data_IF_657968291240
#
_entry.id   IF_657968291240
#
_cell.length_a   1.000
_cell.length_b   1.000
_cell.length_c   1.000
_cell.angle_alpha   90.00
_cell.angle_beta   90.00
_cell.angle_gamma   90.00
#
_symmetry.space_group_name_H-M   'P 1'
#
loop_
_entity.id
_entity.type
_entity.pdbx_description
1 polymer ?
#
# COMPACT_ATOMS: atom_id res chain seq x y z
N UNK A 1 -19.20 7.54 -3.05
CA UNK A 1 -18.21 7.43 -2.06
C UNK A 1 -19.05 7.10 -0.58
N UNK A 2 -20.42 7.33 -0.72
CA UNK A 2 -21.53 6.51 0.42
C UNK A 2 -21.22 5.03 0.36
N UNK A 3 -21.67 4.54 -0.72
CA UNK A 3 -21.35 2.85 -1.12
C UNK A 3 -20.44 2.53 -1.02
N UNK A 4 -19.09 2.82 -1.41
CA UNK A 4 -18.00 2.41 -1.45
C UNK A 4 -17.71 2.34 0.46
N UNK A 5 -17.69 3.07 1.36
CA UNK A 5 -17.72 3.50 2.79
C UNK A 5 -19.00 2.26 3.26
N UNK A 6 -20.05 1.93 3.16
CA UNK A 6 -20.76 1.19 3.34
C UNK A 6 -20.36 -0.54 3.24
N UNK A 7 -19.72 -0.38 1.82
CA UNK A 7 -19.11 -1.82 2.05
C UNK A 7 -17.93 -2.05 2.77
N UNK A 8 -17.59 -1.05 3.19
CA UNK A 8 -15.99 -1.06 3.54
C UNK A 8 -16.64 -1.46 4.92
N UNK A 9 -17.50 -0.67 5.91
CA UNK A 9 -17.50 -0.94 7.17
C UNK A 9 -18.32 -2.60 7.87
N UNK A 10 -19.65 -2.52 6.08
CA UNK A 10 -20.11 -3.93 6.46
C UNK A 10 -19.62 -5.29 6.39
N UNK A 11 -18.46 -5.12 5.21
CA UNK A 11 -17.68 -6.50 4.97
C UNK A 11 -16.33 -6.34 5.82
N UNK A 12 -15.90 -6.63 7.38
CA UNK A 12 -14.98 -6.59 7.87
C UNK A 12 -14.13 -7.60 7.07
N UNK A 13 -14.69 -8.72 6.62
CA UNK A 13 -13.19 -9.59 5.95
C UNK A 13 -12.71 -9.36 5.07
N UNK A 14 -12.90 -8.09 4.43
CA UNK A 14 -11.78 -7.62 3.12
C UNK A 14 -11.21 -6.87 4.25
N UNK A 15 -10.86 -6.06 5.46
CA UNK A 15 -9.85 -5.84 5.65
C UNK A 15 -8.62 -6.32 6.25
N UNK A 16 -9.63 -7.73 6.28
CA UNK A 16 -8.70 -8.65 7.02
C UNK A 16 -7.44 -9.16 5.71
N UNK A 17 -7.98 -9.28 4.67
CA UNK A 17 -7.08 -9.52 3.38
C UNK A 17 -6.09 -8.24 2.99
N UNK A 18 -6.83 -6.76 3.48
CA UNK A 18 -6.69 -5.84 2.99
C UNK A 18 -4.79 -5.50 4.05
N UNK A 19 -5.32 -5.81 5.28
CA UNK A 19 -3.95 -5.82 6.22
C UNK A 19 -3.15 -6.67 6.08
N UNK A 20 -2.97 -8.29 5.76
CA UNK A 20 -2.29 -9.04 5.69
C UNK A 20 -1.44 -9.03 4.94
N UNK A 21 -0.83 -8.73 4.06
CA UNK A 21 0.52 -8.25 3.58
C UNK A 21 1.10 -7.18 3.91
N UNK A 22 0.74 -5.90 5.00
CA UNK A 22 1.23 -5.02 5.44
C UNK A 22 1.51 -5.83 6.72
N UNK A 23 0.56 -6.71 7.36
CA UNK A 23 1.67 -7.61 8.82
C UNK A 23 2.54 -8.39 8.61
N UNK A 24 2.31 -8.79 7.32
CA UNK A 24 3.55 -9.62 6.80
C UNK A 24 5.02 -8.90 7.08
N UNK A 25 5.01 -7.61 6.16
CA UNK A 25 6.03 -6.64 6.25
C UNK A 25 6.48 -6.13 7.24
N UNK A 26 5.07 -5.56 8.10
CA UNK A 26 5.59 -4.81 9.15
C UNK A 26 6.29 -5.97 10.54
N UNK A 27 5.96 -7.09 10.37
CA UNK A 27 7.02 -8.35 10.99
C UNK A 27 8.51 -8.50 10.93
N UNK A 28 8.92 -7.69 9.90
CA UNK A 28 10.08 -7.72 9.29
C UNK A 28 10.67 -6.81 10.57
N UNK A 29 10.10 -5.58 10.74
CA UNK A 29 10.86 -4.17 11.88
C UNK A 29 11.17 -4.81 13.31
N UNK A 30 10.23 -5.82 14.10
CA UNK A 30 10.61 -5.83 15.69
C UNK A 30 11.34 -7.52 15.04
N UNK A 31 11.20 -8.49 14.24
CA UNK A 31 12.73 -9.52 14.12
C UNK A 31 13.72 -8.56 13.61
N UNK A 32 13.67 -7.64 12.87
CA UNK A 32 15.58 -6.94 12.49
C UNK A 32 15.64 -6.38 13.96
N UNK A 33 15.09 -5.57 14.31
CA UNK A 33 15.26 -4.20 15.46
C UNK A 33 15.89 -5.18 16.61
N UNK A 34 14.87 -6.64 17.22
CA UNK A 34 15.33 -7.15 18.33
C UNK A 34 16.95 -7.65 18.33
N UNK A 35 17.56 -8.23 17.26
CA UNK A 35 18.15 -8.66 17.37
C UNK A 35 19.59 -7.80 17.30
N UNK A 36 19.56 -6.38 16.41
CA UNK A 36 20.48 -5.18 16.44
C UNK A 36 20.62 -4.83 18.13
N UNK A 37 19.32 -4.71 18.64
CA UNK A 37 19.81 -4.26 20.01
C UNK A 37 20.27 -4.94 20.95
N UNK A 38 20.06 -6.55 20.78
CA UNK A 38 20.25 -7.37 21.80
C UNK A 38 21.56 -7.79 21.76
N UNK A 39 21.84 -8.13 20.07
CA UNK A 39 23.21 -8.82 19.97
C UNK A 39 24.28 -7.57 18.84
N UNK A 40 23.71 -6.84 18.59
CA UNK A 40 24.25 -5.91 17.74
C UNK A 40 25.00 -4.68 18.08
N UNK A 41 25.25 -4.56 19.13
CA UNK A 41 26.05 -3.21 19.84
C UNK A 41 27.04 -4.28 20.83
N UNK A 42 28.48 -3.71 20.43
CA UNK A 42 29.53 -3.89 21.27
C UNK A 42 29.12 -2.95 23.01
N UNK A 43 30.15 -3.40 23.55
CA UNK A 43 30.32 -2.60 25.13
C UNK A 43 30.65 -0.35 25.02
N UNK A 44 31.04 -0.28 23.34
CA UNK A 44 30.96 1.37 23.03
C UNK A 44 29.92 1.71 22.10
N UNK A 45 28.95 0.74 21.73
CA UNK A 45 27.65 1.07 20.82
C UNK A 45 27.59 1.32 19.63
N UNK A 46 28.90 0.27 19.16
CA UNK A 46 29.21 0.56 17.94
C UNK A 46 28.75 -0.71 17.33
N UNK A 47 27.93 -0.88 16.29
CA UNK A 47 26.97 -2.03 15.35
C UNK A 47 28.30 -2.99 14.77
N UNK A 48 28.36 -4.11 15.55
CA UNK A 48 29.26 -4.90 15.15
C UNK A 48 28.61 -5.92 14.45
N UNK A 49 27.46 -6.29 14.28
CA UNK A 49 26.76 -7.33 13.45
C UNK A 49 27.10 -6.65 11.80
N UNK A 50 27.08 -5.91 11.34
CA UNK A 50 26.95 -5.24 10.21
C UNK A 50 28.59 -4.89 9.57
N UNK A 51 29.48 -5.42 10.76
CA UNK A 51 30.76 -5.58 10.06
C UNK A 51 31.22 -7.33 10.10
N UNK A 52 29.77 -8.05 9.95
CA UNK A 52 30.10 -9.52 9.40
C UNK A 52 29.57 -9.66 8.11
N UNK A 53 30.08 -10.39 7.42
CA UNK A 53 29.43 -10.19 5.77
C UNK A 53 28.67 -11.34 5.62
N UNK A 54 28.60 -12.20 6.82
CA UNK A 54 27.49 -13.47 6.82
C UNK A 54 26.26 -12.97 7.13
N UNK A 55 26.38 -12.19 8.78
CA UNK A 55 25.17 -10.87 8.88
C UNK A 55 24.59 -10.45 7.99
N UNK A 56 25.08 -9.59 6.97
CA UNK A 56 24.60 -9.05 6.13
C UNK A 56 23.72 -9.42 4.77
N UNK A 57 24.26 -10.94 4.80
CA UNK A 57 24.14 -11.84 3.35
C UNK A 57 22.61 -12.39 4.32
N UNK A 58 22.45 -12.65 5.15
CA UNK A 58 21.34 -12.94 5.76
C UNK A 58 20.40 -12.54 5.74
N UNK A 59 20.67 -11.00 6.37
CA UNK A 59 19.61 -9.77 6.68
C UNK A 59 19.18 -9.59 5.46
N UNK A 60 20.17 -8.94 4.09
CA UNK A 60 19.80 -8.70 2.88
C UNK A 60 18.55 -10.13 1.90
N UNK A 61 18.85 -11.70 2.73
CA UNK A 61 18.32 -12.17 1.79
C UNK A 61 16.22 -12.53 2.64
N UNK A 62 17.19 -12.31 3.81
CA UNK A 62 15.73 -12.48 4.36
C UNK A 62 14.79 -11.29 4.08
N UNK A 63 15.27 -10.25 3.77
CA UNK A 63 14.52 -8.99 3.53
C UNK A 63 14.16 -8.87 2.30
N UNK A 64 14.52 -9.85 1.06
CA UNK A 64 14.12 -10.41 0.08
C UNK A 64 13.34 -10.84 -0.14
N UNK A 65 13.30 -12.03 0.94
CA UNK A 65 11.98 -13.27 0.75
C UNK A 65 11.03 -12.76 1.56
N UNK A 66 10.94 -11.61 2.59
CA UNK A 66 9.71 -11.19 2.97
C UNK A 66 9.08 -9.75 2.09
N UNK A 67 9.85 -9.75 1.24
CA UNK A 67 9.56 -8.92 -0.11
C UNK A 67 8.77 -9.26 -0.81
N UNK A 68 9.50 -10.61 -0.80
CA UNK A 68 8.66 -11.52 -2.16
C UNK A 68 7.54 -11.86 -1.52
N UNK A 69 7.42 -13.01 -0.79
CA UNK A 69 6.22 -13.12 0.16
C UNK A 69 5.34 -12.06 0.78
N UNK A 70 5.62 -10.54 0.69
CA UNK A 70 4.41 -9.19 0.84
C UNK A 70 4.22 -9.08 -0.31
N UNK A 71 4.92 -9.47 -1.49
CA UNK A 71 3.93 -8.97 -2.83
C UNK A 71 3.28 -9.92 -3.27
N UNK A 72 3.30 -10.94 -3.08
CA UNK A 72 2.73 -12.20 -3.61
C UNK A 72 1.68 -12.40 -2.79
N UNK A 73 1.62 -11.93 -1.98
CA UNK A 73 0.16 -11.77 -0.50
C UNK A 73 -0.48 -10.60 -1.29
N UNK A 74 0.47 -9.23 -1.38
CA UNK A 74 -0.41 -8.23 -2.01
C UNK A 74 -1.40 -8.65 -3.02
N UNK A 75 -0.99 -9.21 -4.08
CA UNK A 75 -1.56 -9.69 -5.07
C UNK A 75 -2.62 -10.73 -5.04
N UNK A 76 -2.65 -11.73 -4.21
CA UNK A 76 -3.66 -12.37 -3.94
C UNK A 76 -4.47 -11.74 -2.91
N UNK A 77 -4.30 -10.64 -2.16
CA UNK A 77 -5.37 -9.68 -1.83
C UNK A 77 -5.88 -9.12 -2.49
N UNK A 78 -5.64 -8.47 -3.19
CA UNK A 78 -6.35 -7.39 -4.55
C UNK A 78 -7.43 -8.54 -5.09
N UNK A 79 -6.34 -9.70 -5.69
CA UNK A 79 -7.74 -10.44 -6.17
C UNK A 79 -8.74 -11.03 -5.26
N UNK A 80 -8.40 -11.35 -4.31
CA UNK A 80 -9.77 -11.50 -3.36
C UNK A 80 -10.64 -10.49 -2.97
N UNK A 81 -9.99 -9.08 -2.71
CA UNK A 81 -10.83 -7.46 -2.28
C UNK A 81 -11.51 -7.73 -3.53
N UNK A 82 -11.15 -7.51 -4.43
CA UNK A 82 -11.72 -6.87 -5.35
C UNK A 82 -13.37 -7.79 -6.10
N UNK A 83 -12.87 -9.06 -6.11
CA UNK A 83 -13.62 -10.22 -6.33
C UNK A 83 -14.72 -10.01 -5.05
N UNK A 84 -14.44 -9.87 -4.16
CA UNK A 84 -15.40 -9.41 -2.79
C UNK A 84 -16.08 -8.52 -2.99
N UNK A 85 -15.91 -7.00 -3.15
CA UNK A 85 -16.52 -6.22 -3.70
C UNK A 85 -17.17 -6.10 -4.64
N UNK A 86 -17.41 -7.06 -6.21
CA UNK A 86 -17.72 -7.35 -6.91
C UNK A 86 -19.22 -7.94 -7.08
N UNK A 87 -18.89 -9.12 -5.56
CA UNK A 87 -20.06 -9.42 -5.26
C UNK A 87 -20.66 -9.30 -4.47
N UNK A 88 -20.62 -8.42 -3.21
CA UNK A 88 -21.68 -7.04 -3.11
C UNK A 88 -22.18 -6.49 -3.85
N UNK A 89 -21.82 -5.60 -4.74
CA UNK A 89 -22.54 -5.10 -5.66
C UNK A 89 -23.95 -5.97 -6.36
N UNK A 90 -23.04 -7.58 -6.69
CA UNK A 90 -24.19 -8.15 -7.11
C UNK A 90 -24.75 -9.25 -6.34
N UNK A 91 -25.49 -8.54 -4.76
CA UNK A 91 -26.32 -8.71 -3.99
C UNK A 91 -25.92 -10.25 -3.00
N UNK A 92 -24.63 -10.67 -2.73
CA UNK A 92 -24.15 -11.20 -1.93
C UNK A 92 -24.30 -10.54 -0.73
N UNK A 93 -25.10 -11.55 0.05
CA UNK A 93 -25.33 -10.62 1.54
C UNK A 93 -23.89 -11.05 2.90
N UNK A 94 -23.12 -12.06 2.42
CA UNK A 94 -22.10 -12.70 2.87
C UNK A 94 -21.13 -12.93 2.48
N UNK A 95 -20.10 -12.64 3.11
CA UNK A 95 -18.74 -13.19 2.11
C UNK A 95 -17.62 -13.95 3.31
N UNK A 96 -17.30 -15.12 2.65
CA UNK A 96 -16.78 -16.23 3.77
C UNK A 96 -15.32 -15.75 3.13
N UNK A 97 -14.25 -15.84 3.96
CA UNK A 97 -12.61 -15.41 3.86
C UNK A 97 -12.05 -16.94 2.85
N UNK A 98 -12.69 -17.69 3.00
CA UNK A 98 -11.97 -18.94 3.01
C UNK A 98 -12.64 -19.01 1.01
N UNK A 99 -13.68 -18.79 0.80
CA UNK A 99 -14.02 -18.65 0.02
C UNK A 99 -13.81 -18.03 -1.55
N UNK A 100 -13.64 -16.49 -0.97
CA UNK A 100 -12.94 -15.29 -1.07
C UNK A 100 -11.54 -15.54 -2.19
N UNK A 101 -10.44 -16.21 -0.58
CA UNK A 101 -9.22 -16.79 -1.04
C UNK A 101 -9.41 -17.53 -2.61
N UNK A 102 -10.03 -18.92 -2.29
CA UNK A 102 -9.87 -19.88 -3.40
C UNK A 102 -10.48 -19.19 -4.20
N UNK A 103 -11.08 -18.17 -4.82
CA UNK A 103 -11.73 -18.00 -5.91
C UNK A 103 -10.45 -16.63 -6.25
N UNK A 104 -10.26 -16.19 -5.54
CA UNK A 104 -9.11 -14.93 -5.62
C UNK A 104 -8.25 -15.72 -5.98
N UNK A 105 -8.04 -16.42 -6.03
CA UNK A 105 -6.41 -17.52 -6.71
C UNK A 105 -6.94 -18.05 -8.10
N UNK A 106 -7.90 -17.97 -8.87
CA UNK A 106 -8.25 -17.97 -10.17
C UNK A 106 -7.57 -16.64 -10.39
N UNK A 107 -7.85 -15.32 -10.20
CA UNK A 107 -7.31 -14.34 -10.79
C UNK A 107 -6.05 -13.70 -10.31
N UNK A 108 -5.18 -14.59 -9.72
CA UNK A 108 -3.82 -14.25 -9.26
C UNK A 108 -2.85 -14.13 -10.04
N UNK A 109 -2.69 -15.19 -11.16
CA UNK A 109 -1.66 -14.75 -11.92
C UNK A 109 -1.58 -13.74 -12.84
N UNK A 110 -3.58 -13.11 -13.38
CA UNK A 110 -3.71 -12.48 -14.10
C UNK A 110 -3.32 -10.88 -13.62
N UNK A 111 -3.55 -10.90 -12.03
CA UNK A 111 -3.23 -9.39 -11.45
C UNK A 111 -1.87 -8.95 -11.02
N UNK A 112 -0.91 -10.17 -10.96
CA UNK A 112 0.34 -10.13 -10.84
C UNK A 112 1.02 -10.03 -11.90
N UNK A 113 0.68 -10.29 -13.15
CA UNK A 113 1.15 -9.79 -14.65
C UNK A 113 0.61 -8.57 -14.53
N UNK A 114 -0.50 -7.91 -14.47
CA UNK A 114 -1.02 -6.57 -14.25
C UNK A 114 0.37 -5.81 -13.66
N UNK A 115 0.40 -6.18 -12.29
CA UNK A 115 1.06 -5.44 -11.48
C UNK A 115 2.77 -5.36 -11.74
N UNK A 116 2.71 -6.76 -12.45
CA UNK A 116 4.25 -7.05 -12.80
C UNK A 116 4.63 -5.92 -14.18
N UNK A 117 3.65 -5.83 -15.12
CA UNK A 117 3.91 -4.90 -16.50
C UNK A 117 3.93 -3.81 -16.30
N UNK A 118 3.05 -3.21 -15.40
CA UNK A 118 2.59 -1.62 -14.84
C UNK A 118 3.99 -1.89 -14.19
N UNK A 119 4.33 -2.50 -13.24
CA UNK A 119 5.12 -1.86 -12.26
C UNK A 119 6.66 -1.66 -12.66
N UNK A 120 7.18 -2.80 -13.45
CA UNK A 120 8.40 -2.42 -14.13
C UNK A 120 8.34 -1.77 -15.40
N UNK A 121 7.51 -1.30 -15.89
CA UNK A 121 7.25 -0.09 -16.92
C UNK A 121 7.51 0.91 -16.59
N UNK A 122 6.81 1.05 -15.06
CA UNK A 122 6.90 2.62 -14.24
C UNK A 122 8.17 2.71 -13.78
N UNK A 123 8.73 1.47 -13.09
CA UNK A 123 10.30 1.52 -12.26
C UNK A 123 11.08 1.61 -13.36
N UNK A 124 10.95 1.61 -14.77
CA UNK A 124 12.69 1.70 -15.27
C UNK A 124 12.18 3.56 -15.76
N UNK A 125 10.59 3.98 -16.24
CA UNK A 125 10.66 5.24 -16.52
C UNK A 125 11.40 5.99 -15.10
N UNK A 126 11.00 5.78 -14.18
CA UNK A 126 11.27 6.18 -12.79
C UNK A 126 13.01 6.04 -12.66
N UNK A 127 13.51 5.03 -12.61
CA UNK A 127 15.08 4.85 -12.84
C UNK A 127 15.64 5.71 -13.90
N UNK A 128 15.29 5.82 -14.97
CA UNK A 128 15.66 6.71 -15.85
C UNK A 128 15.76 8.45 -15.68
N UNK A 129 14.66 8.49 -14.78
CA UNK A 129 14.07 9.88 -14.58
C UNK A 129 15.20 10.65 -13.43
N UNK A 130 15.13 9.72 -12.42
CA UNK A 130 16.09 9.69 -11.27
C UNK A 130 17.68 9.75 -11.44
N UNK A 131 17.91 8.41 -12.24
CA UNK A 131 19.31 8.97 -12.93
C UNK A 131 19.73 10.04 -13.94
N UNK A 132 18.94 10.63 -14.30
CA UNK A 132 19.22 12.18 -14.91
C UNK A 132 19.05 12.95 -14.30
N UNK A 133 18.33 13.17 -13.19
CA UNK A 133 18.47 14.09 -12.25
C UNK A 133 19.80 14.17 -11.11
N UNK A 134 19.80 12.21 -11.05
CA UNK A 134 21.42 12.37 -10.13
C UNK A 134 22.53 13.27 -10.92
N UNK A 135 22.52 12.50 -12.77
CA UNK A 135 23.64 13.19 -12.86
C UNK A 135 23.41 15.02 -13.04
N UNK A 136 22.20 15.32 -13.61
CA UNK A 136 21.94 16.67 -13.51
C UNK A 136 22.60 17.54 -12.47
N UNK A 137 22.20 17.11 -10.71
CA UNK A 137 22.55 17.39 -9.37
C UNK A 137 24.25 17.54 -9.56
N UNK A 138 24.72 16.20 -9.73
CA UNK A 138 26.48 16.16 -9.68
C UNK A 138 26.99 17.40 -10.75
N UNK A 139 26.60 17.79 -11.74
CA UNK A 139 26.93 18.49 -12.69
C UNK A 139 27.10 19.94 -11.91
N UNK A 140 25.83 20.06 -11.45
CA UNK A 140 25.49 21.33 -11.08
C UNK A 140 25.62 21.71 -9.70
N UNK A 141 26.29 20.74 -8.95
CA UNK A 141 27.42 20.78 -7.50
C UNK A 141 26.03 20.77 -6.87
N UNK A 142 24.76 20.25 -6.58
CA UNK A 142 23.62 20.23 -6.06
C UNK A 142 22.57 21.23 -6.57
N UNK A 143 22.78 22.27 -7.34
CA UNK A 143 21.81 23.23 -7.49
C UNK A 143 20.43 22.45 -8.49
N UNK A 144 20.82 21.41 -9.39
CA UNK A 144 20.18 20.79 -10.28
C UNK A 144 18.83 20.52 -9.16
N UNK A 145 19.13 19.94 -8.63
CA UNK A 145 17.91 19.26 -7.23
C UNK A 145 17.02 20.28 -6.85
N UNK A 146 17.02 21.39 -6.71
CA UNK A 146 16.60 22.56 -6.39
C UNK A 146 15.87 23.07 -7.18
N UNK A 147 16.23 23.58 -8.82
CA UNK A 147 15.65 23.73 -10.04
C UNK A 147 14.78 22.52 -10.74
N UNK A 148 15.00 21.20 -9.48
CA UNK A 148 14.54 20.18 -10.04
C UNK A 148 13.21 19.84 -9.56
N UNK A 149 12.76 20.32 -7.96
CA UNK A 149 11.61 20.58 -7.79
C UNK A 149 10.72 20.74 -7.80
N UNK A 150 10.06 21.64 -8.76
CA UNK A 150 8.57 21.92 -9.45
C UNK A 150 8.24 20.82 -10.35
N UNK A 151 9.33 19.54 -11.30
CA UNK A 151 9.45 18.54 -11.86
C UNK A 151 8.82 17.70 -10.58
N UNK A 152 9.53 17.64 -10.06
CA UNK A 152 9.10 16.36 -8.58
C UNK A 152 7.48 16.52 -8.88
N UNK A 153 6.81 18.17 -8.06
CA UNK A 153 5.76 18.32 -7.99
C UNK A 153 4.78 17.80 -9.03
N UNK A 154 5.21 18.14 -10.30
CA UNK A 154 4.86 17.64 -11.55
C UNK A 154 4.09 16.22 -11.96
N UNK A 155 4.93 15.12 -11.31
CA UNK A 155 5.08 13.67 -10.94
C UNK A 155 3.63 13.43 -10.42
N UNK A 156 3.31 14.04 -9.17
CA UNK A 156 2.12 13.21 -8.12
C UNK A 156 0.78 13.49 -9.57
N UNK A 157 0.73 14.40 -10.35
CA UNK A 157 -0.61 14.10 -10.54
C UNK A 157 -0.51 12.45 -12.19
N UNK A 158 1.06 12.79 -12.16
CA UNK A 158 1.03 11.39 -13.40
C UNK A 158 1.01 9.73 -12.35
N UNK A 159 1.73 10.22 -10.81
CA UNK A 159 1.75 8.83 -10.34
C UNK A 159 0.12 8.60 -9.99
N UNK A 160 -1.14 9.54 -9.58
CA UNK A 160 -2.29 9.20 -9.46
C UNK A 160 -3.42 8.65 -10.94
N UNK A 161 -2.60 8.73 -12.18
CA UNK A 161 -3.09 8.36 -13.15
C UNK A 161 -2.52 7.20 -13.18
N UNK A 162 -1.54 6.58 -12.95
CA UNK A 162 -0.68 5.29 -13.08
C UNK A 162 -1.33 4.42 -11.48
N UNK A 163 -1.68 5.08 -10.61
CA UNK A 163 -2.11 4.41 -9.61
C UNK A 163 -3.90 4.15 -10.21
N UNK A 164 -4.54 5.23 -10.45
CA UNK A 164 -5.88 4.58 -11.25
C UNK A 164 -6.02 3.52 -12.19
N UNK A 165 -5.00 3.39 -13.16
CA UNK A 165 -4.56 2.74 -14.18
C UNK A 165 -4.57 1.48 -13.66
N UNK A 166 -4.06 1.15 -12.52
CA UNK A 166 -3.54 0.17 -12.08
C UNK A 166 -4.74 -0.66 -11.62
N UNK A 167 -5.39 0.24 -10.75
CA UNK A 167 -7.29 -0.38 -9.64
C UNK A 167 -7.82 -1.04 -10.87
N UNK A 168 -8.03 -0.04 -11.84
CA UNK A 168 -9.14 -0.04 -13.09
C UNK A 168 -8.60 -1.48 -13.65
N UNK A 169 -7.22 -1.43 -14.23
CA UNK A 169 -6.75 -3.23 -14.51
C UNK A 169 -7.13 -4.01 -13.81
N UNK A 170 -6.82 -3.82 -12.45
CA UNK A 170 -7.44 -4.92 -11.30
C UNK A 170 -8.89 -5.04 -11.32
N UNK A 171 -9.81 -4.51 -11.10
CA UNK A 171 -11.35 -4.61 -11.56
C UNK A 171 -11.69 -4.77 -12.88
N UNK A 172 -10.82 -4.51 -14.20
CA UNK A 172 -11.00 -5.46 -15.58
C UNK A 172 -10.81 -6.56 -15.40
N UNK A 173 -9.81 -7.17 -14.98
CA UNK A 173 -9.61 -8.37 -14.94
C UNK A 173 -10.32 -9.41 -13.86
N UNK A 174 -10.96 -8.65 -12.84
CA UNK A 174 -12.19 -9.51 -11.99
C UNK A 174 -13.29 -9.53 -12.80
N UNK A 175 -13.22 -8.20 -12.73
CA UNK A 175 -15.27 -8.21 -13.56
C UNK A 175 -15.76 -8.21 -14.88
N UNK A 176 -14.78 -7.94 -15.63
CA UNK A 176 -14.85 -8.90 -17.02
C UNK A 176 -14.36 -9.65 -17.55
N UNK A 177 -13.34 -10.79 -16.68
CA UNK A 177 -12.55 -11.30 -16.96
C UNK A 177 -11.67 -11.77 -18.08
N UNK A 178 -11.00 -10.80 -18.09
CA UNK A 178 -10.23 -9.92 -18.76
C UNK A 178 -8.49 -10.75 -18.78
N UNK A 179 -7.91 -10.77 -19.96
CA UNK A 179 -6.69 -11.12 -20.05
C UNK A 179 -5.73 -9.80 -19.45
N UNK A 180 -4.21 -9.89 -19.24
CA UNK A 180 -3.06 -8.74 -18.75
C UNK A 180 -3.47 -7.75 -19.71
N UNK A 181 -2.85 -8.04 -21.03
CA UNK A 181 -2.87 -6.95 -22.09
C UNK A 181 -4.39 -5.90 -22.17
N UNK A 182 -5.38 -6.69 -22.14
CA UNK A 182 -6.80 -6.51 -22.66
C UNK A 182 -7.17 -5.59 -21.37
N UNK A 183 -7.16 -6.15 -20.16
CA UNK A 183 -7.24 -5.16 -19.00
C UNK A 183 -6.76 -3.62 -19.16
N UNK A 184 -5.36 -3.46 -19.26
CA UNK A 184 -4.79 -2.27 -19.71
C UNK A 184 -5.03 -1.89 -20.43
N UNK A 185 -5.01 -1.83 -21.24
CA UNK A 185 -5.84 -1.24 -22.81
C UNK A 185 -7.45 -0.67 -22.47
N UNK A 186 -8.13 -1.85 -21.94
CA UNK A 186 -9.61 -1.24 -21.72
C UNK A 186 -9.63 -0.29 -20.36
N UNK A 187 -8.80 -0.22 -19.67
CA UNK A 187 -8.56 0.98 -18.58
C UNK A 187 -7.87 1.74 -18.79
N UNK A 188 -7.20 2.08 -20.11
CA UNK A 188 -6.29 2.99 -20.55
C UNK A 188 -7.65 3.69 -21.23
N UNK A 189 -8.34 2.93 -22.24
CA UNK A 189 -9.41 3.46 -22.74
C UNK A 189 -10.10 4.50 -21.71
N UNK A 190 -10.73 3.82 -20.94
CA UNK A 190 -11.36 4.16 -19.89
C UNK A 190 -10.68 5.64 -19.32
N UNK A 191 -9.67 5.70 -19.00
CA UNK A 191 -8.83 6.96 -18.33
C UNK A 191 -8.64 8.48 -19.40
N UNK A 192 -8.63 7.72 -20.68
CA UNK A 192 -8.62 8.55 -21.95
C UNK A 192 -9.53 9.91 -21.81
N UNK A 193 -10.97 8.88 -21.65
CA UNK A 193 -12.23 9.43 -22.12
C UNK A 193 -12.83 10.33 -20.77
N UNK A 194 -12.71 9.52 -19.86
CA UNK A 194 -13.03 10.08 -18.57
C UNK A 194 -11.53 10.86 -17.27
N UNK A 195 -10.64 11.34 -18.27
CA UNK A 195 -9.36 12.11 -17.64
C UNK A 195 -9.72 12.81 -16.55
N UNK A 196 -10.17 14.32 -17.16
CA UNK A 196 -10.37 14.54 -15.54
C UNK A 196 -11.28 14.19 -14.30
N UNK A 197 -12.03 13.64 -14.34
CA UNK A 197 -13.56 13.00 -13.38
C UNK A 197 -12.55 11.52 -12.57
N UNK A 198 -11.74 10.85 -12.89
CA UNK A 198 -10.47 10.14 -12.46
C UNK A 198 -9.89 10.60 -11.79
N UNK A 199 -8.79 11.75 -12.25
CA UNK A 199 -8.14 12.53 -11.78
C UNK A 199 -8.48 13.21 -10.48
N UNK A 200 -9.51 13.93 -10.73
CA UNK A 200 -10.29 14.36 -9.46
C UNK A 200 -10.57 13.78 -8.33
N UNK A 201 -11.09 12.50 -9.29
CA UNK A 201 -11.84 11.56 -7.48
C UNK A 201 -10.38 10.85 -7.18
N UNK A 202 -9.47 10.38 -7.73
CA UNK A 202 -8.61 9.94 -7.26
C UNK A 202 -7.35 10.62 -6.49
N UNK A 203 -7.46 12.07 -6.45
CA UNK A 203 -6.88 13.01 -5.95
C UNK A 203 -7.67 13.30 -4.42
N UNK A 204 -9.26 13.61 -4.52
CA UNK A 204 -9.79 13.40 -3.47
C UNK A 204 -9.83 12.00 -2.27
N UNK A 205 -10.13 11.19 -3.42
CA UNK A 205 -9.55 9.72 -2.59
C UNK A 205 -8.06 9.63 -1.43
N UNK A 206 -7.02 10.23 -2.35
CA UNK A 206 -6.01 9.98 -1.86
C UNK A 206 -5.67 11.10 -0.83
N UNK A 207 -5.98 12.37 -1.26
CA UNK A 207 -5.75 13.02 0.30
C UNK A 207 -6.96 12.57 1.10
N UNK A 208 -8.19 12.79 1.13
CA UNK A 208 -8.87 12.30 1.75
C UNK A 208 -8.66 11.11 2.72
N UNK A 209 -8.18 10.15 2.40
CA UNK A 209 -7.69 8.89 2.85
C UNK A 209 -5.99 9.37 3.74
N UNK A 210 -5.35 9.99 3.32
CA UNK A 210 -4.28 10.53 4.00
C UNK A 210 -4.12 11.18 5.05
N UNK A 211 -5.29 12.24 4.58
CA UNK A 211 -5.41 13.16 6.14
C UNK A 211 -6.04 12.25 7.42
N UNK A 212 -6.87 11.31 6.75
CA UNK A 212 -7.87 10.01 8.16
C UNK A 212 -6.79 9.76 8.58
N UNK A 213 -6.33 8.68 7.75
CA UNK A 213 -4.74 8.20 8.28
C UNK A 213 -3.75 8.79 9.28
N UNK A 214 -3.30 9.87 8.77
CA UNK A 214 -2.52 10.95 9.70
C UNK A 214 -2.75 11.09 10.28
N UNK A 215 -4.20 11.57 11.07
CA UNK A 215 -5.20 11.88 12.26
C UNK A 215 -4.94 10.79 13.15
N UNK A 216 -5.07 9.17 12.46
CA UNK A 216 -5.17 8.13 13.91
C UNK A 216 -3.53 7.99 13.79
N UNK A 217 -2.92 7.57 12.65
CA UNK A 217 -1.73 7.62 13.17
C UNK A 217 -0.55 8.23 13.82
N UNK A 218 -0.56 9.51 13.86
CA UNK A 218 0.29 10.45 14.29
C UNK A 218 0.42 10.46 15.89
N UNK A 219 -0.77 10.21 16.72
CA UNK A 219 -0.42 10.20 17.96
C UNK A 219 -0.14 8.70 18.29
N UNK A 220 -0.28 8.20 17.70
CA UNK A 220 1.06 6.22 17.69
C UNK A 220 2.32 6.99 17.68
N UNK A 221 2.52 7.67 16.71
CA UNK A 221 3.95 8.04 16.30
C UNK A 221 4.79 9.00 17.29
N UNK A 222 4.22 10.05 17.99
CA UNK A 222 4.37 10.87 18.98
C UNK A 222 5.34 10.13 19.48
N UNK A 223 5.06 8.68 20.81
CA UNK A 223 5.87 8.57 21.65
C UNK A 223 7.17 8.06 21.03
N UNK A 224 7.20 7.50 19.58
CA UNK A 224 8.88 7.35 19.01
C UNK A 224 9.56 8.46 19.10
N UNK A 225 9.13 9.95 19.07
CA UNK A 225 10.12 10.69 18.74
C UNK A 225 10.41 11.31 20.28
N UNK A 226 9.71 10.99 21.12
CA UNK A 226 9.72 11.15 22.85
C UNK A 226 11.23 10.23 23.09
N UNK A 227 11.15 8.76 22.87
CA UNK A 227 11.90 7.55 23.10
C UNK A 227 13.03 7.96 23.57
N UNK A 228 14.04 8.83 22.42
CA UNK A 228 15.89 9.16 22.90
C UNK A 228 15.18 9.59 24.18
N UNK A 229 14.39 11.14 24.37
CA UNK A 229 14.49 11.62 25.53
C UNK A 229 14.16 10.51 26.58
N UNK A 230 13.31 9.81 26.54
CA UNK A 230 12.58 8.74 27.72
C UNK A 230 13.97 8.18 27.88
N UNK A 231 14.72 7.44 27.39
CA UNK A 231 15.94 6.99 27.23
C UNK A 231 17.15 7.77 28.15
N UNK A 232 17.34 9.07 27.86
CA UNK A 232 18.71 9.15 28.70
C UNK A 232 17.99 10.25 29.82
N UNK A 233 17.06 10.39 30.07
CA UNK A 233 16.16 11.08 31.08
C UNK A 233 15.69 9.90 32.20
N UNK A 234 15.73 8.58 32.05
CA UNK A 234 15.42 7.41 32.84
C UNK A 234 16.87 6.76 33.00
N UNK A 235 18.30 7.15 32.41
CA UNK A 235 19.42 6.35 32.55
C UNK A 235 18.99 4.95 32.25
N UNK A 236 17.76 4.72 31.05
CA UNK A 236 17.59 3.60 30.42
C UNK A 236 19.27 3.15 29.75
N UNK A 237 20.27 4.20 29.50
CA UNK A 237 21.53 3.76 29.01
C UNK A 237 22.38 2.65 29.66
N UNK A 238 21.97 2.43 30.87
CA UNK A 238 22.96 1.31 31.60
C UNK A 238 22.14 0.66 31.28
N UNK A 239 20.92 0.27 30.86
CA UNK A 239 19.98 -1.18 30.60
C UNK A 239 19.26 -0.95 29.37
N UNK A 240 20.20 -1.21 28.50
CA UNK A 240 20.00 -1.16 26.94
C UNK A 240 18.81 -2.34 26.54
N UNK A 241 18.84 -3.58 27.66
CA UNK A 241 17.72 -4.30 27.11
C UNK A 241 16.58 -3.75 27.77
N UNK A 242 16.35 -3.19 29.05
CA UNK A 242 15.15 -2.80 28.64
C UNK A 242 14.01 -1.63 28.19
N UNK A 243 15.40 -1.34 27.30
CA UNK A 243 14.99 -0.07 26.63
C UNK A 243 14.16 -0.75 25.16
N UNK A 244 15.39 -1.70 25.18
CA UNK A 244 14.66 -2.79 23.92
C UNK A 244 13.08 -3.39 24.40
N UNK A 245 13.30 -3.65 25.10
CA UNK A 245 11.83 -4.29 25.45
C UNK A 245 10.54 -3.24 25.16
N UNK A 246 10.77 -2.02 26.12
CA UNK A 246 9.80 -1.05 26.01
C UNK A 246 9.34 -0.50 24.55
N UNK A 247 10.77 -0.39 23.73
CA UNK A 247 10.77 -0.10 22.41
C UNK A 247 9.53 -1.34 20.95
N UNK A 248 10.40 -2.76 21.70
CA UNK A 248 9.42 -4.04 20.90
C UNK A 248 7.85 -3.78 21.66
N UNK A 249 7.85 -3.82 22.88
CA UNK A 249 6.24 -3.86 23.09
C UNK A 249 5.53 -3.08 22.64
N UNK A 250 6.27 -1.20 22.45
CA UNK A 250 5.15 -0.02 21.99
C UNK A 250 5.38 -0.50 20.06
N UNK A 251 6.14 -0.95 19.74
CA UNK A 251 6.33 -1.20 18.03
C UNK A 251 4.99 -2.18 17.98
N UNK A 252 4.85 -3.86 18.58
CA UNK A 252 3.71 -4.06 18.51
C UNK A 252 2.76 -3.45 18.25
N UNK A 253 2.40 -2.65 19.59
CA UNK A 253 1.14 -1.72 19.67
C UNK A 253 0.78 -1.32 18.56
N UNK A 254 1.45 -0.27 17.99
CA UNK A 254 2.10 0.58 16.53
C UNK A 254 1.33 -0.58 15.55
N UNK A 255 2.46 -1.38 15.02
CA UNK A 255 2.06 -2.76 14.12
C UNK A 255 0.80 -3.07 14.09
N UNK A 256 -0.06 -3.24 15.33
CA UNK A 256 -1.44 -3.83 15.21
C UNK A 256 -2.24 -2.28 14.74
N UNK A 257 -2.20 -1.29 15.02
CA UNK A 257 -2.73 -0.63 14.72
C UNK A 257 -2.64 0.06 13.31
N UNK A 258 -1.41 0.04 12.43
CA UNK A 258 -0.86 0.43 11.43
C UNK A 258 -1.56 -0.72 10.65
N UNK A 259 -1.58 -2.09 11.17
CA UNK A 259 -2.52 -2.79 10.29
C UNK A 259 -3.63 -2.75 10.10
N UNK A 260 -4.62 -2.12 11.35
CA UNK A 260 -6.03 -1.93 11.06
C UNK A 260 -6.38 -0.60 9.94
N UNK A 261 -5.40 0.15 10.19
CA UNK A 261 -5.39 1.58 9.47
C UNK A 261 -5.24 0.79 7.97
N UNK A 262 -4.46 0.20 7.65
CA UNK A 262 -3.96 0.07 6.42
C UNK A 262 -5.41 -0.82 5.65
N UNK A 263 -5.65 -2.18 6.68
CA UNK A 263 -6.60 -2.65 6.11
C UNK A 263 -8.13 -1.72 6.13
N UNK A 264 -8.21 -0.67 6.35
CA UNK A 264 -9.52 -0.12 6.19
C UNK A 264 -9.34 0.36 5.10
N UNK A 265 -7.99 1.48 5.04
CA UNK A 265 -7.53 2.49 4.13
C UNK A 265 -7.52 1.77 2.51
N UNK A 266 -7.05 0.85 2.30
CA UNK A 266 -6.85 -0.20 1.20
C UNK A 266 -7.77 -0.61 0.34
N UNK A 267 -8.87 -1.43 1.74
CA UNK A 267 -10.02 -2.01 1.95
C UNK A 267 -11.00 -0.04 0.38
N UNK A 268 -11.54 0.59 1.41
CA UNK A 268 -12.06 1.75 1.12
C UNK A 268 -11.92 2.18 -0.29
N UNK A 269 -10.50 2.46 -0.85
CA UNK A 269 -9.82 2.91 -1.75
C UNK A 269 -9.86 2.12 -2.90
N UNK A 270 -9.43 0.40 -2.94
CA UNK A 270 -10.13 -0.81 -3.82
C UNK A 270 -11.58 -0.71 -4.10
N UNK A 271 -12.53 -0.46 -2.92
CA UNK A 271 -14.09 -0.82 -3.36
C UNK A 271 -14.71 1.19 -4.04
N UNK A 272 -13.66 1.72 -4.03
CA UNK A 272 -14.23 3.49 -4.87
C UNK A 272 -13.55 3.08 -6.30
N UNK A 273 -12.42 1.78 -6.49
CA UNK A 273 -12.01 2.12 -7.95
C UNK A 273 -12.90 0.96 -8.87
N UNK A 274 -12.99 -0.14 -7.65
CA UNK A 274 -14.01 -1.42 -8.71
C UNK A 274 -15.48 -0.45 -8.92
N UNK A 275 -16.00 0.43 -7.89
CA UNK A 275 -17.13 0.87 -8.14
C UNK A 275 -16.93 1.90 -9.07
N UNK A 276 -16.10 2.74 -9.52
CA UNK A 276 -16.02 3.52 -10.51
C UNK A 276 -16.18 2.97 -11.65
N UNK A 277 -15.03 1.85 -11.85
CA UNK A 277 -14.93 0.82 -13.00
C UNK A 277 -16.50 0.24 -13.48
N UNK A 278 -17.36 -0.25 -12.51
CA UNK A 278 -18.33 -0.34 -12.90
C UNK A 278 -19.51 0.63 -13.02
N UNK A 279 -19.80 1.75 -12.47
CA UNK A 279 -20.43 2.91 -13.29
C UNK A 279 -20.19 3.23 -14.63
N UNK A 280 -18.26 3.07 -15.13
CA UNK A 280 -18.28 3.74 -16.55
C UNK A 280 -18.07 2.68 -17.79
N UNK A 281 -18.64 1.59 -16.82
CA UNK A 281 -18.66 0.14 -18.27
C UNK A 281 -20.03 -0.17 -18.34
N UNK A 282 -21.10 -0.20 -17.23
CA UNK A 282 -22.03 -0.26 -17.15
C UNK A 282 -23.22 0.60 -16.31
N UNK A 283 -23.36 1.51 -16.95
CA UNK A 283 -24.04 3.15 -16.08
C UNK A 283 -25.73 2.54 -16.60
N UNK A 284 -26.28 1.86 -17.22
CA UNK A 284 -27.56 1.47 -16.71
C UNK A 284 -28.03 0.34 -15.82
N UNK A 285 -27.20 -0.64 -15.30
CA UNK A 285 -27.46 -1.32 -14.43
C UNK A 285 -27.50 -0.62 -13.36
N UNK A 286 -26.44 0.70 -12.75
CA UNK A 286 -26.76 1.07 -11.09
C UNK A 286 -26.98 2.15 -11.05
N UNK A 287 -28.33 2.97 -11.98
CA UNK A 287 -29.21 3.97 -12.06
C UNK A 287 -30.43 3.79 -11.28
N UNK A 288 -31.04 2.55 -11.43
CA UNK A 288 -32.44 2.52 -10.91
C UNK A 288 -32.57 3.19 -9.71
N UNK A 289 -31.82 3.15 -8.27
CA UNK A 289 -31.54 2.91 -6.57
C UNK A 289 -31.14 4.08 -6.47
N UNK A 290 -30.51 4.80 -7.11
CA UNK A 290 -30.22 6.93 -6.93
C UNK A 290 -31.67 7.61 -7.31
N UNK A 291 -32.35 7.10 -8.49
CA UNK A 291 -33.25 7.89 -8.82
C UNK A 291 -34.26 7.21 -7.85
N UNK A 292 -34.39 6.41 -6.93
CA UNK A 292 -35.55 5.97 -6.00
C UNK A 292 -35.40 6.97 -4.34
N UNK A 293 -34.19 6.68 -4.66
CA UNK A 293 -33.86 7.43 -3.43
C UNK A 293 -33.84 9.02 -3.33
N UNK A 294 -34.10 9.54 -4.64
CA UNK A 294 -33.78 11.21 -4.71
C UNK A 294 -35.24 11.48 -5.16
N UNK A 295 -36.43 10.85 -4.82
CA UNK A 295 -37.40 10.64 -5.33
C UNK A 295 -38.55 10.60 -4.07
#
# INVERSE_FOLDING_TARGET
>A
MSRALQITWKHKVLWLFSALPGLVGFLVFPIMIVPIFFLGMDSRGNLVLFENPIFIILFVGFNVLVSVVSFLLYTLSTASVTLGIFRVEGDAETLHFRDLMKDGMNYFLRILGVGLLIGVGISAIFLAFFWCLTLFGMVTMGIGFICAQPLIILMYPVMMILYALIEQSHAAVVVDDLGVTQAISRSWGLIKENFWRILLLTLVIYFGVSILSSIVLVPFMLPFFFIPFLIEGAQLESNMQLAGLILGAFGLILLAVLAFVQGVTITFMKSTYVLLYLRLTRPSDVLPEIQEAAA
#
